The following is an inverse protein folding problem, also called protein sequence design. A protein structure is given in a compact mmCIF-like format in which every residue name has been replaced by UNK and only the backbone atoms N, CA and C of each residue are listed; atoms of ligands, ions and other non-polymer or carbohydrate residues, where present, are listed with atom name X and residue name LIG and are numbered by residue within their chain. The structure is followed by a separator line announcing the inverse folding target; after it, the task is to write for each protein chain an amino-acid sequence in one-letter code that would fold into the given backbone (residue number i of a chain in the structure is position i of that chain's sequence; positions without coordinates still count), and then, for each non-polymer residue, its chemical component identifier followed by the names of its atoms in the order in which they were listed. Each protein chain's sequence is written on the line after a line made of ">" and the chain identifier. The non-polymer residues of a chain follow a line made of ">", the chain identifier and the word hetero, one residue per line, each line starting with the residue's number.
data_IF_143396273910
#
_entry.id   IF_143396273910
#
_cell.length_a   1.000
_cell.length_b   1.000
_cell.length_c   1.000
_cell.angle_alpha   90.00
_cell.angle_beta   90.00
_cell.angle_gamma   90.00
#
_symmetry.space_group_name_H-M   'P 1'
#
loop_
_entity.id
_entity.type
_entity.pdbx_description
1 polymer ?
#
# COMPACT_ATOMS: atom_id res chain seq x y z
N UNK A 1 25.50 19.81 -34.30
CA UNK A 1 24.36 19.36 -34.80
C UNK A 1 24.78 17.79 -34.34
N UNK A 2 25.10 17.20 -33.46
CA UNK A 2 25.19 15.11 -33.11
C UNK A 2 23.83 14.81 -32.96
N UNK A 3 23.37 13.67 -33.86
CA UNK A 3 22.59 13.16 -33.66
C UNK A 3 22.25 12.03 -33.07
N UNK A 4 22.14 12.05 -31.46
CA UNK A 4 21.64 10.86 -30.54
C UNK A 4 21.34 9.56 -30.97
N UNK A 5 21.34 7.98 -31.21
CA UNK A 5 21.34 7.20 -31.91
C UNK A 5 19.98 6.95 -30.85
N UNK A 6 18.64 6.43 -31.16
CA UNK A 6 17.64 5.90 -30.68
C UNK A 6 18.12 4.21 -30.21
N UNK A 7 18.16 3.77 -28.61
CA UNK A 7 18.26 2.36 -29.10
C UNK A 7 17.06 1.58 -29.18
N UNK A 8 16.89 0.64 -30.08
CA UNK A 8 15.88 -0.12 -30.41
C UNK A 8 15.33 -1.05 -29.71
N UNK A 9 13.97 -0.98 -30.14
CA UNK A 9 13.63 -1.75 -28.82
C UNK A 9 13.07 -3.10 -28.92
N UNK A 10 14.15 -3.88 -29.68
CA UNK A 10 13.55 -4.75 -29.41
C UNK A 10 14.83 -6.28 -28.45
N UNK A 11 15.36 -5.29 -27.93
CA UNK A 11 16.10 -6.07 -26.18
C UNK A 11 15.64 -6.06 -25.20
N UNK A 12 14.25 -5.30 -25.10
CA UNK A 12 13.63 -5.66 -23.71
C UNK A 12 12.51 -6.81 -23.69
N UNK A 13 12.38 -7.41 -24.85
CA UNK A 13 11.35 -8.64 -24.52
C UNK A 13 11.89 -10.06 -23.60
N UNK A 14 13.16 -10.33 -23.62
CA UNK A 14 14.11 -11.20 -23.01
C UNK A 14 14.01 -11.79 -22.08
N UNK A 15 14.07 -10.73 -21.06
CA UNK A 15 14.71 -10.46 -19.29
C UNK A 15 12.94 -11.15 -18.67
N UNK A 16 11.85 -11.04 -18.91
CA UNK A 16 10.26 -10.92 -18.57
C UNK A 16 10.16 -12.52 -18.40
N UNK A 17 10.66 -13.44 -18.32
CA UNK A 17 9.61 -14.80 -18.87
C UNK A 17 11.05 -15.95 -17.96
N UNK A 18 11.64 -15.45 -16.71
CA UNK A 18 11.88 -16.23 -15.99
C UNK A 18 12.05 -16.37 -14.32
N UNK A 19 10.75 -16.27 -13.76
CA UNK A 19 10.62 -16.33 -12.84
C UNK A 19 9.44 -16.67 -12.13
N UNK A 20 8.82 -17.29 -12.99
CA UNK A 20 7.17 -18.58 -12.69
C UNK A 20 7.84 -19.96 -12.50
N UNK A 21 8.94 -20.59 -12.32
CA UNK A 21 9.27 -22.15 -12.27
C UNK A 21 9.81 -22.48 -11.28
N UNK A 22 9.70 -22.01 -9.93
CA UNK A 22 10.94 -22.73 -8.95
C UNK A 22 9.85 -22.61 -7.84
N UNK A 23 8.35 -22.83 -7.52
CA UNK A 23 7.69 -23.31 -6.44
C UNK A 23 6.74 -24.49 -6.42
N UNK A 24 7.54 -25.94 -7.07
CA UNK A 24 7.00 -26.96 -6.83
C UNK A 24 7.95 -27.96 -5.80
N UNK A 25 8.16 -28.00 -4.57
CA UNK A 25 8.31 -29.19 -3.72
C UNK A 25 7.47 -29.73 -3.07
N UNK A 26 7.37 -30.70 -3.69
CA UNK A 26 6.61 -31.84 -2.61
C UNK A 26 6.66 -32.33 -1.57
N UNK A 27 5.44 -32.27 -0.38
CA UNK A 27 5.67 -32.97 0.54
C UNK A 27 6.74 -34.22 0.92
N UNK A 28 7.42 -34.11 2.19
CA UNK A 28 7.43 -35.31 2.50
C UNK A 28 6.87 -35.90 4.10
N UNK A 29 6.25 -36.03 4.35
CA UNK A 29 5.68 -36.75 5.99
C UNK A 29 7.50 -37.15 6.72
N UNK A 30 8.09 -36.52 7.51
CA UNK A 30 8.66 -36.96 8.77
C UNK A 30 7.72 -36.82 10.05
N UNK A 31 7.27 -38.23 10.40
CA UNK A 31 7.41 -37.87 12.16
C UNK A 31 8.60 -37.37 12.64
N UNK A 32 8.82 -36.78 13.34
CA UNK A 32 10.17 -36.28 14.42
C UNK A 32 9.84 -35.20 15.38
N UNK A 33 9.79 -35.13 16.42
CA UNK A 33 9.60 -34.19 17.10
C UNK A 33 11.08 -32.76 16.96
N UNK A 34 10.88 -31.27 17.08
CA UNK A 34 11.61 -31.06 18.37
C UNK A 34 10.89 -29.38 17.99
N UNK A 35 11.30 -29.07 19.58
CA UNK A 35 11.06 -27.66 19.79
C UNK A 35 9.96 -26.09 19.60
N UNK A 36 9.65 -25.75 20.42
CA UNK A 36 8.74 -25.08 20.69
C UNK A 36 9.30 -23.34 20.58
N UNK A 37 9.15 -23.15 19.67
CA UNK A 37 9.90 -21.76 19.74
C UNK A 37 9.09 -20.73 19.20
N UNK A 38 7.32 -20.98 19.31
CA UNK A 38 6.78 -19.48 18.83
C UNK A 38 6.49 -19.08 20.23
N UNK A 39 7.51 -18.55 20.18
CA UNK A 39 7.73 -16.77 20.97
C UNK A 39 7.07 -15.98 20.20
N UNK A 40 5.84 -15.70 20.66
CA UNK A 40 5.01 -14.48 19.92
C UNK A 40 5.50 -13.12 19.84
N UNK A 41 5.58 -13.05 18.16
CA UNK A 41 5.86 -11.45 17.86
C UNK A 41 4.79 -10.76 18.46
N UNK A 42 5.33 -10.23 19.45
CA UNK A 42 4.10 -9.77 20.21
C UNK A 42 4.06 -8.23 19.43
N UNK A 43 3.18 -8.40 18.76
CA UNK A 43 2.61 -7.14 18.05
C UNK A 43 2.84 -5.91 18.96
N UNK A 44 3.93 -4.53 18.70
CA UNK A 44 4.17 -3.84 18.92
C UNK A 44 2.60 -3.32 19.15
N UNK A 45 2.05 -2.85 20.14
CA UNK A 45 1.24 -2.03 20.05
C UNK A 45 1.63 -0.83 20.18
N UNK A 46 1.62 -0.59 18.70
CA UNK A 46 1.39 0.84 18.17
C UNK A 46 0.34 1.34 18.45
N UNK A 47 0.45 2.67 19.04
CA UNK A 47 -0.90 3.44 19.27
C UNK A 47 -1.51 3.53 18.38
N UNK A 48 -2.43 3.03 17.94
CA UNK A 48 -3.68 3.20 17.02
C UNK A 48 -4.35 4.60 17.39
N UNK A 49 -4.11 5.43 16.20
CA UNK A 49 -4.66 6.15 16.36
C UNK A 49 -5.89 6.27 16.77
N UNK A 50 -5.90 6.96 17.93
CA UNK A 50 -7.05 6.65 18.45
C UNK A 50 -8.48 6.93 17.45
N UNK A 51 -9.47 6.00 17.45
CA UNK A 51 -10.24 6.10 16.25
C UNK A 51 -11.02 7.52 16.86
N UNK A 52 -11.34 7.88 18.01
CA UNK A 52 -11.73 8.67 18.57
C UNK A 52 -11.49 10.19 18.18
N UNK A 53 -10.19 10.58 16.85
CA UNK A 53 -9.83 11.42 16.29
C UNK A 53 -10.36 12.19 14.81
N UNK A 54 -10.80 10.49 14.45
CA UNK A 54 -11.57 10.62 13.29
C UNK A 54 -13.21 10.37 13.57
N UNK A 55 -14.06 10.63 14.30
CA UNK A 55 -15.16 10.31 14.29
C UNK A 55 -16.03 11.52 14.28
N UNK A 56 -15.23 12.71 14.58
CA UNK A 56 -15.66 14.33 14.36
C UNK A 56 -15.56 14.44 13.04
N UNK A 57 -14.63 14.01 12.20
CA UNK A 57 -13.83 14.49 10.66
C UNK A 57 -15.29 14.30 10.08
N UNK A 58 -15.77 15.32 9.33
CA UNK A 58 -16.95 15.36 7.89
C UNK A 58 -15.83 14.84 6.64
N UNK A 59 -16.98 14.49 5.72
CA UNK A 59 -16.43 14.15 4.79
C UNK A 59 -15.33 14.29 4.11
N UNK A 60 -15.70 16.26 3.89
CA UNK A 60 -14.55 16.91 3.07
C UNK A 60 -12.77 16.68 3.70
N UNK A 61 -13.10 16.72 5.23
CA UNK A 61 -11.63 16.72 6.42
C UNK A 61 -11.41 15.47 5.93
N UNK A 62 -12.46 14.30 6.07
CA UNK A 62 -11.32 12.80 5.56
C UNK A 62 -10.77 12.81 4.18
N UNK A 63 -11.61 13.50 3.24
CA UNK A 63 -10.79 13.64 2.06
C UNK A 63 -9.49 14.03 1.92
N UNK A 64 -9.01 15.22 2.44
CA UNK A 64 -7.98 16.34 2.81
C UNK A 64 -7.18 15.11 3.51
N UNK A 65 -7.38 14.34 4.87
CA UNK A 65 -6.56 13.79 5.41
C UNK A 65 -5.97 12.59 4.76
N UNK A 66 -7.14 12.06 3.94
CA UNK A 66 -6.46 11.10 3.15
C UNK A 66 -5.40 11.59 2.21
N UNK A 67 -5.55 12.40 1.43
CA UNK A 67 -4.75 13.36 0.29
C UNK A 67 -3.58 13.69 0.90
N UNK A 68 -3.37 13.94 2.30
CA UNK A 68 -2.10 14.29 2.97
C UNK A 68 -1.12 12.91 3.39
N UNK A 69 -1.93 11.98 3.64
CA UNK A 69 -1.41 10.96 3.57
C UNK A 69 -0.68 10.21 2.43
N UNK A 70 -1.48 10.15 1.70
CA UNK A 70 -1.53 10.12 0.01
C UNK A 70 -0.05 10.31 -0.46
N UNK A 71 0.10 11.99 -0.22
CA UNK A 71 1.19 12.63 -0.75
C UNK A 71 2.75 12.08 0.18
N UNK A 72 2.38 12.44 1.56
CA UNK A 72 3.58 11.63 2.23
C UNK A 72 3.95 10.51 1.86
N UNK A 73 2.34 9.95 1.58
CA UNK A 73 3.25 7.81 1.15
C UNK A 73 4.08 8.28 -0.08
N UNK A 74 4.06 9.19 -0.71
CA UNK A 74 3.93 9.10 -2.50
C UNK A 74 5.54 9.48 -2.25
N UNK A 75 6.01 10.52 -1.11
CA UNK A 75 6.81 11.06 -0.86
C UNK A 75 7.95 10.36 -0.33
N UNK A 76 7.68 9.27 0.44
CA UNK A 76 8.12 8.24 1.35
C UNK A 76 8.85 8.98 2.95
N UNK A 77 7.76 10.01 3.01
CA UNK A 77 7.80 10.75 4.63
C UNK A 77 7.23 9.85 5.20
N UNK A 78 6.10 9.00 5.45
CA UNK A 78 5.33 8.40 6.27
C UNK A 78 6.25 8.11 6.92
N UNK A 79 5.94 8.21 8.43
CA UNK A 79 6.69 7.24 9.59
C UNK A 79 5.60 6.20 10.42
N UNK A 80 6.09 5.21 10.75
CA UNK A 80 5.50 3.94 10.85
C UNK A 80 4.27 4.45 12.02
N UNK A 81 3.47 5.23 13.09
CA UNK A 81 3.09 5.73 13.63
C UNK A 81 1.58 6.60 12.32
N UNK A 82 2.50 6.94 11.74
CA UNK A 82 1.64 8.08 10.33
C UNK A 82 0.71 6.56 9.50
N UNK A 83 1.48 5.61 9.24
CA UNK A 83 1.68 4.79 8.37
C UNK A 83 0.00 3.97 8.80
N UNK A 84 -0.16 3.42 10.69
CA UNK A 84 -1.39 3.39 11.05
C UNK A 84 -2.59 3.92 10.97
N UNK A 85 -1.88 5.61 10.71
CA UNK A 85 -3.03 6.61 10.92
C UNK A 85 -3.80 6.74 9.84
N UNK A 86 -3.16 6.45 8.90
CA UNK A 86 -3.41 6.72 7.27
C UNK A 86 -4.24 5.76 6.72
N UNK A 87 -4.27 4.66 7.57
CA UNK A 87 -5.39 2.99 7.69
C UNK A 87 -6.18 3.22 7.68
N UNK A 88 -6.33 4.05 9.06
CA UNK A 88 -8.02 4.56 9.76
C UNK A 88 -8.44 5.54 8.70
N UNK A 89 -7.73 6.29 8.41
CA UNK A 89 -8.23 7.32 7.44
C UNK A 89 -8.87 7.17 6.47
N UNK A 90 -7.94 5.87 5.49
CA UNK A 90 -8.31 5.43 4.59
C UNK A 90 -9.84 4.75 4.53
N UNK A 91 -10.09 3.60 5.56
CA UNK A 91 -10.68 2.60 5.80
C UNK A 91 -11.84 3.99 6.24
N UNK A 92 -12.28 4.67 6.81
CA UNK A 92 -13.32 5.61 7.19
C UNK A 92 -13.62 6.40 6.09
N UNK A 93 -12.84 6.73 5.45
CA UNK A 93 -13.48 7.82 4.34
C UNK A 93 -14.59 6.55 3.02
N UNK A 94 -13.30 5.54 3.12
CA UNK A 94 -13.70 4.32 2.16
C UNK A 94 -15.41 4.11 2.80
N UNK A 95 -15.67 3.55 3.80
CA UNK A 95 -16.68 3.46 4.48
C UNK A 95 -17.56 4.73 3.84
N UNK A 96 -17.89 5.80 4.59
CA UNK A 96 -18.29 6.78 5.17
C UNK A 96 -18.75 7.52 3.70
N UNK A 97 -17.94 7.66 2.74
CA UNK A 97 -17.73 8.44 1.43
C UNK A 97 -18.25 7.91 0.31
N UNK A 98 -17.70 6.30 0.10
CA UNK A 98 -17.54 5.33 -0.85
C UNK A 98 -18.33 4.13 -1.21
N UNK A 99 -19.14 4.20 0.17
CA UNK A 99 -19.90 3.03 0.70
C UNK A 99 -19.12 1.55 0.90
N UNK A 100 -18.12 2.20 1.03
CA UNK A 100 -16.96 0.39 1.21
C UNK A 100 -16.20 0.23 0.05
N UNK A 101 -16.77 1.16 -1.39
CA UNK A 101 -15.91 0.67 -2.60
C UNK A 101 -14.57 1.23 -2.80
N UNK A 102 -13.79 0.20 -2.70
CA UNK A 102 -12.38 0.90 -3.04
C UNK A 102 -12.40 1.44 -4.36
N UNK A 103 -12.97 0.54 -5.57
CA UNK A 103 -12.82 1.23 -6.90
C UNK A 103 -13.27 2.29 -7.21
N UNK A 104 -14.34 3.32 -6.36
CA UNK A 104 -14.55 4.39 -6.47
C UNK A 104 -13.92 5.72 -5.73
N UNK A 105 -13.04 5.44 -5.01
CA UNK A 105 -12.55 5.65 -3.76
C UNK A 105 -11.18 5.88 -4.96
N UNK A 106 -10.69 4.84 -4.93
CA UNK A 106 -9.55 4.90 -6.14
C UNK A 106 -9.99 5.64 -7.55
N UNK A 107 -10.86 5.81 -8.13
CA UNK A 107 -11.67 6.16 -9.29
C UNK A 107 -11.64 7.98 -8.47
N UNK A 108 -11.63 8.34 -7.59
CA UNK A 108 -12.21 9.57 -7.53
C UNK A 108 -9.95 10.66 -7.41
N UNK A 109 -10.07 9.45 -6.58
CA UNK A 109 -8.56 9.77 -6.31
C UNK A 109 -7.63 10.35 -7.15
N UNK A 110 -7.85 9.55 -8.47
CA UNK A 110 -7.12 9.47 -9.40
C UNK A 110 -7.56 10.77 -10.54
N UNK A 111 -8.57 11.10 -10.30
CA UNK A 111 -9.14 12.55 -10.47
C UNK A 111 -9.05 13.78 -9.93
N UNK A 112 -8.35 13.97 -8.79
CA UNK A 112 -8.44 14.78 -7.61
C UNK A 112 -6.39 15.54 -8.47
N UNK A 113 -6.64 16.50 -8.29
CA UNK A 113 -6.16 17.60 -9.27
C UNK A 113 -4.57 17.72 -8.05
N UNK A 114 -4.26 17.50 -7.15
CA UNK A 114 -3.06 17.44 -6.26
C UNK A 114 -1.93 15.99 -7.04
N UNK A 115 -2.97 15.15 -7.90
CA UNK A 115 -2.67 14.25 -8.65
C UNK A 115 -1.64 14.46 -10.47
N UNK A 116 -2.91 15.16 -10.75
CA UNK A 116 -3.13 15.90 -12.24
C UNK A 116 -1.79 16.51 -12.93
N UNK A 117 -1.32 16.88 -11.70
CA UNK A 117 0.10 18.22 -11.66
C UNK A 117 1.38 17.85 -11.22
N UNK A 118 1.57 16.37 -11.33
CA UNK A 118 2.97 15.59 -11.19
C UNK A 118 3.06 14.86 -12.14
#
# INVERSE_FOLDING_TARGET
>A
MARKPTPNVRFAAAVLMAMIAAVVIAGTATAGESDALLAGSAAAAGKAPPARQIDGLDSQALKRRYLDCERAASDGTLDRASVMSCSVVYEELKQRVFGGSFEALHAWWRQTPDRAAR
#
